data_IF_378239190710
#
_entry.id   IF_378239190710
#
_cell.length_a   1.000
_cell.length_b   1.000
_cell.length_c   1.000
_cell.angle_alpha   90.00
_cell.angle_beta   90.00
_cell.angle_gamma   90.00
#
_symmetry.space_group_name_H-M   'P 1'
#
loop_
_entity.id
_entity.type
_entity.pdbx_description
1 polymer ?
#
# COMPACT_ATOMS: atom_id res chain seq x y z
N UNK A 1 -4.68 -13.99 1.11
CA UNK A 1 -4.21 -13.29 0.16
C UNK A 1 -5.74 -12.39 -0.75
N UNK A 2 -6.89 -12.90 -0.56
CA UNK A 2 -7.69 -12.31 -1.32
C UNK A 2 -8.71 -11.53 -0.42
N UNK A 3 -8.84 -11.91 1.22
CA UNK A 3 -9.48 -11.42 2.65
C UNK A 3 -8.51 -9.81 2.41
N UNK A 4 -7.04 -9.87 2.58
CA UNK A 4 -6.14 -8.66 2.78
C UNK A 4 -6.33 -7.73 1.40
N UNK A 5 -6.42 -8.73 0.36
CA UNK A 5 -6.31 -7.34 -1.12
C UNK A 5 -7.75 -6.56 -1.06
N UNK A 6 -9.40 -7.21 -0.63
CA UNK A 6 -10.59 -6.93 -0.83
C UNK A 6 -10.50 -5.64 0.64
N UNK A 7 -9.79 -6.03 1.38
CA UNK A 7 -9.93 -4.70 2.85
C UNK A 7 -9.03 -3.63 2.23
N UNK A 8 -7.66 -4.10 2.09
CA UNK A 8 -6.83 -2.57 1.26
C UNK A 8 -7.72 -1.80 -0.06
N UNK A 9 -8.33 -2.77 -1.10
CA UNK A 9 -9.14 -1.78 -2.12
C UNK A 9 -10.44 -1.11 -1.22
N UNK A 10 -11.27 -1.53 -0.76
CA UNK A 10 -12.08 -0.95 0.20
C UNK A 10 -11.54 0.56 0.84
N UNK A 11 -10.52 -0.04 1.22
CA UNK A 11 -10.23 1.31 2.44
C UNK A 11 -9.47 2.28 1.26
N UNK A 12 -8.94 2.12 0.10
CA UNK A 12 -7.93 2.94 -0.33
C UNK A 12 -9.44 3.64 -0.89
N UNK A 13 -10.25 3.18 -1.84
CA UNK A 13 -11.64 4.11 -2.36
C UNK A 13 -12.53 4.92 -1.22
N UNK A 14 -12.43 4.18 -0.22
CA UNK A 14 -13.29 4.58 0.63
C UNK A 14 -12.55 6.20 1.22
N UNK A 15 -10.97 5.77 1.66
CA UNK A 15 -10.34 7.04 1.61
C UNK A 15 -10.09 7.99 0.82
N UNK A 16 -10.06 7.79 -0.64
CA UNK A 16 -9.63 8.68 -1.58
C UNK A 16 -11.13 9.33 -2.04
N UNK A 17 -12.45 8.54 -1.74
CA UNK A 17 -13.54 9.05 -1.63
C UNK A 17 -13.90 10.62 -0.90
N UNK A 18 -13.47 10.36 0.36
CA UNK A 18 -13.21 10.93 1.82
C UNK A 18 -12.90 12.21 1.43
N UNK A 19 -11.83 11.81 0.98
CA UNK A 19 -10.89 13.07 0.60
C UNK A 19 -11.42 14.17 -0.85
N UNK A 20 -11.41 13.47 -1.61
CA UNK A 20 -12.24 14.33 -2.97
C UNK A 20 -13.25 14.72 -2.39
N UNK A 21 -14.68 14.36 -1.61
CA UNK A 21 -15.85 14.63 -1.41
C UNK A 21 -15.82 16.15 0.31
N UNK A 22 -14.41 15.84 0.90
CA UNK A 22 -13.80 17.09 1.64
C UNK A 22 -13.56 17.75 1.10
N UNK A 23 -12.56 17.95 0.05
CA UNK A 23 -12.18 18.86 -0.87
C UNK A 23 -12.97 19.72 -1.57
N UNK A 24 -13.89 19.12 -1.80
CA UNK A 24 -15.15 19.78 -2.97
C UNK A 24 -16.31 20.48 -1.93
N UNK A 25 -16.44 19.77 -0.71
CA UNK A 25 -17.61 20.32 0.34
C UNK A 25 -16.35 21.97 0.46
N UNK A 26 -15.41 21.66 1.13
CA UNK A 26 -14.32 22.60 1.79
C UNK A 26 -14.60 23.83 0.80
N UNK A 27 -14.31 23.42 -0.53
CA UNK A 27 -14.36 24.82 -1.90
C UNK A 27 -15.57 25.47 -1.96
N UNK A 28 -16.58 24.49 -1.83
CA UNK A 28 -17.86 25.32 -1.80
C UNK A 28 -18.59 25.43 -1.13
N UNK A 29 -18.35 25.16 0.30
CA UNK A 29 -18.38 26.01 1.63
C UNK A 29 -17.23 27.46 1.53
N UNK A 30 -16.09 27.56 0.89
CA UNK A 30 -15.22 28.14 1.24
C UNK A 30 -15.41 29.35 -0.05
N UNK A 31 -16.29 29.41 -1.32
CA UNK A 31 -16.43 30.05 -2.47
C UNK A 31 -17.74 30.95 -2.08
N UNK A 32 -18.56 30.03 -1.53
CA UNK A 32 -20.32 30.86 -0.78
C UNK A 32 -19.69 31.53 0.53
N UNK A 33 -18.73 31.68 1.32
CA UNK A 33 -18.75 32.26 2.24
C UNK A 33 -17.87 33.89 1.80
N UNK A 34 -17.02 33.22 0.75
CA UNK A 34 -16.24 34.25 0.06
C UNK A 34 -17.28 35.68 -0.40
N UNK A 35 -18.27 34.78 -1.09
CA UNK A 35 -19.53 36.15 -2.04
C UNK A 35 -20.46 36.58 -1.01
N UNK A 36 -20.23 35.91 -0.25
CA UNK A 36 -21.53 36.22 1.14
C UNK A 36 -20.67 37.03 1.86
N UNK A 37 -19.64 37.51 2.00
CA UNK A 37 -18.48 38.59 2.86
C UNK A 37 -18.35 39.80 1.96
N UNK A 38 -18.21 39.32 0.45
CA UNK A 38 -18.33 40.38 -0.36
C UNK A 38 -19.47 41.29 -0.84
N UNK A 39 -20.61 40.38 -0.67
CA UNK A 39 -21.74 40.75 -0.66
C UNK A 39 -22.35 41.37 0.35
N UNK A 40 -21.96 41.92 2.00
CA UNK A 40 -22.29 42.18 3.11
C UNK A 40 -21.31 43.87 2.84
N UNK A 41 -19.86 43.24 1.93
CA UNK A 41 -19.18 44.51 2.52
C UNK A 41 -19.81 45.96 1.54
N UNK A 42 -20.23 45.10 0.12
CA UNK A 42 -21.11 45.83 -1.08
C UNK A 42 -22.06 46.79 -0.95
N UNK A 43 -22.72 46.01 0.14
CA UNK A 43 -23.70 46.78 0.74
C UNK A 43 -24.08 47.61 1.79
N UNK A 44 -22.98 47.33 2.74
CA UNK A 44 -22.13 48.85 3.44
C UNK A 44 -21.45 50.03 2.66
N UNK A 45 -21.13 49.30 1.60
CA UNK A 45 -20.48 50.72 0.89
C UNK A 45 -22.08 51.77 -0.07
N UNK A 46 -22.70 50.93 -0.11
CA UNK A 46 -23.90 51.28 -0.93
C UNK A 46 -24.70 51.96 0.31
N UNK A 47 -24.98 51.81 1.28
CA UNK A 47 -25.29 52.00 2.47
C UNK A 47 -24.94 53.54 2.57
N UNK A 48 -23.30 53.47 2.86
CA UNK A 48 -22.39 54.62 3.37
C UNK A 48 -22.71 55.99 1.90
N UNK A 49 -22.59 55.22 0.63
CA UNK A 49 -22.86 56.50 -0.44
C UNK A 49 -23.97 57.01 -0.78
N UNK A 50 -24.91 56.48 -0.55
CA UNK A 50 -26.60 56.89 -0.42
C UNK A 50 -26.45 57.70 0.92
N UNK A 51 -26.21 57.97 2.04
CA UNK A 51 -26.55 58.50 2.77
C UNK A 51 -25.47 59.55 3.32
N UNK A 52 -24.01 59.41 2.66
CA UNK A 52 -23.11 60.54 2.38
C UNK A 52 -23.35 61.99 2.88
N UNK A 53 -24.29 62.54 2.00
CA UNK A 53 -24.95 63.93 2.46
C UNK A 53 -25.23 64.03 3.77
N UNK A 54 -26.25 63.20 3.80
CA UNK A 54 -26.53 63.85 5.46
C UNK A 54 -25.65 63.45 6.08
N UNK A 55 -24.83 62.78 6.40
CA UNK A 55 -23.61 62.24 7.36
C UNK A 55 -22.35 63.88 7.81
N UNK A 56 -22.54 64.45 6.22
CA UNK A 56 -21.94 65.72 6.34
C UNK A 56 -23.31 66.70 7.20
N UNK A 57 -24.09 66.74 7.26
CA UNK A 57 -25.07 67.45 7.94
C UNK A 57 -25.00 67.42 9.23
N UNK A 58 -24.92 65.76 9.81
CA UNK A 58 -25.18 65.38 11.24
C UNK A 58 -23.50 65.94 12.01
N UNK A 59 -22.96 66.30 11.17
CA UNK A 59 -21.29 67.05 11.88
C UNK A 59 -21.89 68.41 12.16
N UNK A 60 -22.43 69.07 11.70
CA UNK A 60 -23.17 70.64 11.78
C UNK A 60 -23.75 70.64 13.26
N UNK A 61 -24.44 69.62 13.16
CA UNK A 61 -25.26 69.90 14.79
C UNK A 61 -24.85 70.01 16.06
N UNK A 62 -25.15 70.83 16.57
CA UNK A 62 -24.81 71.65 18.02
C UNK A 62 -25.30 70.69 18.95
N UNK A 63 -25.92 69.73 19.36
CA UNK A 63 -26.20 68.76 20.25
C UNK A 63 -25.91 67.18 19.81
N UNK A 64 -25.05 66.48 20.63
CA UNK A 64 -24.94 65.16 20.58
C UNK A 64 -26.17 63.97 20.66
N UNK A 65 -26.43 63.52 19.55
CA UNK A 65 -27.88 62.17 19.52
C UNK A 65 -27.71 60.85 19.43
N UNK A 66 -28.03 60.11 20.27
CA UNK A 66 -27.90 59.00 19.61
C UNK A 66 -29.55 58.31 19.67
N UNK A 67 -29.69 57.84 18.52
CA UNK A 67 -31.75 57.13 18.58
C UNK A 67 -30.65 55.67 18.64
N UNK A 68 -31.77 54.62 19.10
CA UNK A 68 -31.62 53.15 19.49
C UNK A 68 -32.94 52.90 18.31
N UNK A 69 -33.17 51.93 17.38
CA UNK A 69 -34.26 51.18 17.01
C UNK A 69 -33.49 49.45 16.85
N UNK A 70 -34.28 48.66 17.18
CA UNK A 70 -33.74 47.36 17.17
C UNK A 70 -34.18 46.72 15.95
N UNK A 71 -35.04 47.65 14.43
CA UNK A 71 -35.17 46.65 14.10
C UNK A 71 -34.70 47.31 12.76
N UNK A 72 -33.30 48.20 12.73
CA UNK A 72 -32.48 49.06 11.62
C UNK A 72 -31.77 47.64 11.61
N UNK A 73 -31.17 47.30 10.06
CA UNK A 73 -30.26 46.39 9.39
C UNK A 73 -29.36 47.25 9.99
N UNK A 74 -29.00 48.46 10.00
CA UNK A 74 -27.76 49.21 9.18
C UNK A 74 -27.47 50.39 11.11
N UNK A 75 -26.19 50.39 11.22
CA UNK A 75 -26.13 51.30 12.56
C UNK A 75 -24.77 51.89 11.77
N UNK A 76 -24.95 53.40 12.74
CA UNK A 76 -24.14 54.13 12.26
C UNK A 76 -23.20 55.40 12.97
N UNK A 77 -22.02 55.55 13.20
CA UNK A 77 -21.90 56.54 14.27
C UNK A 77 -20.73 57.50 14.09
N UNK A 78 -20.85 58.67 13.79
CA UNK A 78 -20.25 59.84 13.78
C UNK A 78 -19.18 60.77 14.78
N UNK A 79 -18.63 60.99 14.53
CA UNK A 79 -17.10 61.41 15.47
C UNK A 79 -16.65 62.89 14.87
N UNK A 80 -16.48 63.30 15.78
CA UNK A 80 -15.77 64.67 14.94
C UNK A 80 -14.05 64.45 14.79
N UNK A 81 -13.45 65.31 14.75
CA UNK A 81 -11.59 65.03 14.14
C UNK A 81 -10.64 64.87 15.16
N UNK A 82 -11.70 65.24 17.08
CA UNK A 82 -11.01 64.87 17.67
C UNK A 82 -11.51 63.58 18.58
N UNK A 83 -12.44 62.87 17.88
CA UNK A 83 -12.88 61.49 18.41
C UNK A 83 -14.16 61.98 19.09
N UNK A 84 -14.59 63.02 19.37
CA UNK A 84 -15.92 63.07 20.05
C UNK A 84 -17.24 62.85 19.37
N UNK A 85 -17.66 61.97 20.05
CA UNK A 85 -19.27 61.35 19.52
C UNK A 85 -20.28 62.35 19.41
N UNK A 86 -21.03 63.09 17.94
CA UNK A 86 -21.69 63.58 17.75
C UNK A 86 -23.07 63.37 17.39
N UNK A 87 -23.08 62.03 16.26
CA UNK A 87 -24.58 61.62 15.91
C UNK A 87 -24.77 60.11 15.94
N UNK A 88 -25.23 59.41 16.31
CA UNK A 88 -25.21 57.82 15.37
C UNK A 88 -26.73 57.39 15.63
N UNK A 89 -26.89 56.39 15.15
CA UNK A 89 -28.10 55.15 15.18
C UNK A 89 -27.74 54.04 15.22
N UNK A 90 -28.14 53.59 16.91
CA UNK A 90 -28.04 51.68 16.96
C UNK A 90 -28.97 50.93 17.24
N UNK A 91 -28.85 49.72 16.22
CA UNK A 91 -29.77 48.53 16.57
C UNK A 91 -29.42 47.91 18.17
N UNK A 92 -28.37 47.78 18.25
CA UNK A 92 -28.20 47.17 19.83
C UNK A 92 -27.64 47.83 20.89
N UNK A 93 -28.48 48.08 22.00
CA UNK A 93 -27.91 49.16 23.05
C UNK A 93 -26.62 49.00 23.73
N UNK A 94 -25.84 49.93 23.73
CA UNK A 94 -24.10 50.34 24.62
C UNK A 94 -23.17 49.70 23.29
N UNK A 95 -23.58 49.37 22.14
CA UNK A 95 -22.73 49.03 21.24
C UNK A 95 -21.80 49.74 20.73
N UNK A 96 -22.21 51.11 20.61
CA UNK A 96 -21.36 52.50 20.51
C UNK A 96 -20.42 52.84 21.58
N UNK A 97 -20.36 52.23 22.69
CA UNK A 97 -19.27 52.76 23.54
C UNK A 97 -18.38 51.81 23.44
N UNK A 98 -18.53 50.17 22.96
CA UNK A 98 -17.91 49.02 22.66
C UNK A 98 -16.84 49.13 21.42
N UNK A 99 -17.36 49.22 20.17
CA UNK A 99 -16.70 49.89 18.92
C UNK A 99 -16.18 50.97 19.15
N UNK A 100 -16.41 51.77 19.99
CA UNK A 100 -15.45 53.17 20.27
C UNK A 100 -14.27 52.83 20.72
N UNK A 101 -14.05 51.83 21.65
CA UNK A 101 -12.83 51.40 22.48
C UNK A 101 -12.18 50.84 21.40
N UNK A 102 -12.65 49.80 20.49
CA UNK A 102 -11.75 49.17 19.25
C UNK A 102 -11.61 50.09 17.78
N UNK A 103 -12.47 51.38 17.64
CA UNK A 103 -11.70 52.35 16.75
C UNK A 103 -10.70 53.23 16.99
N UNK A 104 -10.58 53.44 18.16
CA UNK A 104 -9.28 54.49 18.42
C UNK A 104 -7.93 53.44 18.66
N UNK A 105 -7.89 52.13 18.45
CA UNK A 105 -6.93 51.40 18.44
C UNK A 105 -6.38 51.73 17.07
N UNK A 106 -7.36 51.80 15.65
CA UNK A 106 -6.77 51.47 14.38
C UNK A 106 -6.61 53.13 14.18
N UNK A 107 -5.44 53.21 13.47
CA UNK A 107 -4.77 54.44 12.76
C UNK A 107 -6.04 54.93 11.59
N UNK A 108 -6.34 56.11 11.69
CA UNK A 108 -7.62 56.81 11.73
C UNK A 108 -7.38 57.16 9.80
N UNK A 109 -6.44 56.84 9.07
CA UNK A 109 -6.27 57.77 7.70
C UNK A 109 -6.84 56.42 6.70
N UNK A 110 -7.17 55.15 7.04
CA UNK A 110 -7.77 54.54 5.86
C UNK A 110 -9.07 53.65 6.26
N UNK A 111 -9.30 53.39 4.99
CA UNK A 111 -10.99 52.80 4.83
C UNK A 111 -10.53 51.43 5.38
N UNK A 112 -11.21 50.25 6.73
CA UNK A 112 -11.18 49.36 6.63
C UNK A 112 -12.67 49.12 7.21
N UNK A 113 -12.51 47.34 6.88
CA UNK A 113 -13.56 46.59 7.42
C UNK A 113 -13.71 45.97 9.08
N UNK A 114 -13.96 45.55 9.59
CA UNK A 114 -13.79 45.25 10.94
C UNK A 114 -14.73 44.19 11.18
N UNK A 115 -14.38 42.92 11.48
CA UNK A 115 -15.55 42.26 12.02
C UNK A 115 -15.39 42.21 13.96
N UNK A 116 -16.37 42.56 14.32
CA UNK A 116 -16.78 42.75 15.93
C UNK A 116 -17.21 41.55 16.41
N UNK A 117 -17.91 40.88 17.35
CA UNK A 117 -18.69 40.17 18.14
C UNK A 117 -18.79 40.79 19.56
N UNK A 118 -20.36 40.97 20.14
CA UNK A 118 -20.55 41.62 21.35
C UNK A 118 -22.17 41.01 21.74
N UNK A 119 -22.41 41.03 22.96
CA UNK A 119 -23.76 40.45 23.65
C UNK A 119 -23.97 39.18 22.67
N UNK A 120 -23.19 38.10 22.06
CA UNK A 120 -23.62 37.37 21.59
C UNK A 120 -23.95 37.18 20.07
N UNK A 121 -24.08 38.59 19.49
CA UNK A 121 -24.14 39.55 17.90
C UNK A 121 -22.53 39.83 17.51
N UNK A 122 -23.23 38.83 16.18
CA UNK A 122 -21.73 39.64 15.24
C UNK A 122 -22.17 40.85 14.18
N UNK A 123 -21.21 41.26 14.11
CA UNK A 123 -21.32 42.86 13.66
C UNK A 123 -19.85 42.85 12.09
N UNK A 124 -20.47 43.68 11.37
CA UNK A 124 -19.83 44.09 10.60
C UNK A 124 -19.63 45.53 10.02
N UNK A 125 -18.56 45.99 10.54
CA UNK A 125 -18.26 47.18 10.46
C UNK A 125 -17.12 47.83 9.31
N UNK A 126 -17.51 49.18 8.88
CA UNK A 126 -16.85 49.92 7.82
C UNK A 126 -16.39 51.15 8.45
N UNK A 127 -15.11 51.32 8.66
CA UNK A 127 -14.73 52.96 9.21
C UNK A 127 -14.31 53.44 7.82
N UNK A 128 -14.12 54.77 8.05
CA UNK A 128 -14.17 55.82 7.04
C UNK A 128 -13.69 57.18 7.41
N UNK A 129 -12.78 58.00 6.87
CA UNK A 129 -12.51 59.18 7.26
C UNK A 129 -13.59 60.18 6.09
N UNK A 130 -14.46 61.27 7.07
CA UNK A 130 -15.80 62.37 6.45
C UNK A 130 -14.35 63.53 5.80
N UNK A 131 -14.39 63.17 5.05
CA UNK A 131 -13.22 64.40 4.12
C UNK A 131 -13.67 65.67 3.41
N UNK A 132 -13.88 66.82 3.64
CA UNK A 132 -14.07 68.30 3.32
C UNK A 132 -12.93 69.13 3.05
N UNK A 133 -12.81 69.33 1.65
CA UNK A 133 -12.06 70.28 0.71
C UNK A 133 -10.40 69.71 1.14
N UNK A 134 -9.97 68.20 1.20
CA UNK A 134 -8.84 67.53 1.46
C UNK A 134 -8.60 67.22 2.71
N UNK A 135 -9.33 68.23 3.67
CA UNK A 135 -9.26 67.97 4.99
C UNK A 135 -10.33 66.99 5.79
N UNK A 136 -9.94 66.12 6.87
CA UNK A 136 -10.46 65.21 7.79
C UNK A 136 -11.04 65.66 8.37
N UNK A 137 -12.60 65.97 8.36
CA UNK A 137 -13.50 66.91 8.87
C UNK A 137 -14.14 66.18 10.32
N UNK A 138 -14.08 64.57 10.26
CA UNK A 138 -14.78 63.48 11.32
C UNK A 138 -14.03 62.34 10.85
N UNK A 139 -15.03 61.33 11.46
CA UNK A 139 -14.80 60.14 11.30
C UNK A 139 -16.31 59.59 11.14
N UNK A 140 -16.94 58.18 10.14
CA UNK A 140 -17.61 57.58 10.61
C UNK A 140 -17.44 56.13 10.66
N UNK A 141 -18.00 55.20 11.19
CA UNK A 141 -17.89 54.27 11.38
C UNK A 141 -19.44 54.03 11.11
N UNK A 142 -19.77 52.84 10.09
CA UNK A 142 -20.97 52.05 9.80
C UNK A 142 -21.00 50.88 10.22
N UNK A 143 -22.05 50.34 10.38
CA UNK A 143 -22.21 48.60 10.15
C UNK A 143 -23.62 48.28 10.38
N UNK A 144 -23.54 46.74 9.91
CA UNK A 144 -24.69 45.90 9.90
C UNK A 144 -24.69 44.56 11.33
N UNK A 145 -25.85 44.01 11.44
CA UNK A 145 -25.39 43.26 12.00
C UNK A 145 -25.45 41.59 11.17
N UNK A 146 -24.31 40.56 11.34
CA UNK A 146 -24.28 39.88 10.83
C UNK A 146 -24.40 38.34 11.22
N UNK A 147 -25.08 38.32 12.25
CA UNK A 147 -25.61 37.00 13.58
C UNK A 147 -26.25 36.01 12.45
N UNK A 148 -27.22 36.23 12.01
CA UNK A 148 -28.26 35.45 11.10
C UNK A 148 -27.09 34.79 10.08
N UNK A 149 -26.21 35.45 9.50
CA UNK A 149 -25.57 34.79 8.19
C UNK A 149 -24.72 33.75 8.79
N UNK A 150 -23.80 34.37 10.36
CA UNK A 150 -23.02 33.81 10.68
C UNK A 150 -23.52 32.36 11.19
N UNK A 151 -24.69 32.47 11.92
CA UNK A 151 -25.15 31.30 12.71
C UNK A 151 -25.45 30.39 10.96
N UNK A 152 -26.16 30.86 10.24
CA UNK A 152 -26.58 30.34 9.00
C UNK A 152 -24.98 29.40 8.66
N UNK A 153 -24.11 29.59 8.27
CA UNK A 153 -22.93 29.02 7.75
C UNK A 153 -21.90 28.35 8.89
N UNK A 154 -22.70 28.36 10.26
CA UNK A 154 -22.22 27.15 11.03
C UNK A 154 -23.14 26.20 11.42
N UNK A 155 -24.02 26.14 11.36
CA UNK A 155 -25.17 25.49 10.33
C UNK A 155 -25.00 24.58 9.35
N UNK A 156 -24.60 25.24 8.28
CA UNK A 156 -24.40 24.80 7.00
C UNK A 156 -23.08 23.69 7.38
N UNK A 157 -22.17 24.05 7.96
CA UNK A 157 -20.69 24.00 8.23
C UNK A 157 -21.12 21.88 8.97
N UNK A 158 -22.20 21.96 9.85
CA UNK A 158 -22.58 21.00 10.90
C UNK A 158 -23.24 20.05 9.74
N UNK A 159 -23.62 20.40 8.88
CA UNK A 159 -24.82 19.54 7.95
C UNK A 159 -23.66 19.11 6.80
N UNK A 160 -22.78 20.06 6.36
CA UNK A 160 -21.15 19.68 5.53
C UNK A 160 -20.68 18.41 6.21
N UNK A 161 -20.48 18.38 7.38
CA UNK A 161 -20.08 17.65 8.28
C UNK A 161 -20.58 16.14 8.64
N UNK A 162 -21.92 16.41 8.82
CA UNK A 162 -22.48 14.76 8.94
C UNK A 162 -22.90 14.42 7.52
N UNK A 163 -23.11 15.12 6.51
CA UNK A 163 -23.54 14.38 5.21
C UNK A 163 -22.18 13.87 4.64
N UNK A 164 -20.96 14.39 5.43
CA UNK A 164 -19.34 13.58 4.63
C UNK A 164 -19.34 12.05 5.48
N UNK A 165 -19.91 12.71 6.74
CA UNK A 165 -19.65 10.69 7.50
C UNK A 165 -20.61 9.86 6.85
N UNK A 166 -21.93 10.08 7.05
CA UNK A 166 -22.55 9.10 6.38
C UNK A 166 -22.55 8.96 4.80
N UNK A 167 -22.05 9.82 3.89
CA UNK A 167 -21.77 9.11 2.79
C UNK A 167 -20.36 8.62 2.68
N UNK A 168 -19.65 8.85 3.43
CA UNK A 168 -18.25 7.79 3.59
C UNK A 168 -18.70 6.70 3.95
N UNK A 169 -19.94 6.41 4.84
CA UNK A 169 -20.34 5.14 5.55
C UNK A 169 -20.63 4.63 4.16
N UNK A 170 -21.83 4.85 3.47
CA UNK A 170 -22.13 4.55 2.67
C UNK A 170 -21.44 3.56 1.50
N UNK A 171 -20.27 4.74 1.06
CA UNK A 171 -19.12 4.80 0.43
C UNK A 171 -18.73 3.06 0.78
N UNK A 172 -17.83 3.00 1.65
CA UNK A 172 -17.33 1.92 2.52
C UNK A 172 -18.79 0.60 2.27
N UNK A 173 -19.80 0.60 2.58
CA UNK A 173 -20.63 -0.61 2.54
C UNK A 173 -20.25 -0.85 0.61
N UNK A 174 -21.07 0.45 0.30
CA UNK A 174 -20.71 -0.09 -1.02
C UNK A 174 -19.78 -0.44 -1.71
N UNK A 175 -18.13 0.17 -1.54
CA UNK A 175 -17.06 -0.55 -1.56
C UNK A 175 -16.90 -2.12 -1.19
N UNK A 176 -17.58 -2.70 -0.11
CA UNK A 176 -16.64 -3.88 0.61
C UNK A 176 -18.07 -4.84 -0.46
N UNK A 177 -19.42 -4.36 -0.56
CA UNK A 177 -19.94 -4.88 -1.16
C UNK A 177 -19.59 -5.58 -2.97
N UNK A 178 -19.05 -4.17 -3.28
CA UNK A 178 -18.67 -4.41 -4.97
C UNK A 178 -17.40 -4.98 -4.98
N UNK A 179 -16.63 -5.18 -3.77
CA UNK A 179 -14.68 -5.90 -3.87
C UNK A 179 -15.29 -7.29 -3.53
N UNK A 180 -16.36 -7.29 -2.82
CA UNK A 180 -16.86 -8.73 -2.72
C UNK A 180 -17.47 -9.46 -3.66
N UNK A 181 -17.97 -8.83 -4.13
CA UNK A 181 -18.66 -9.47 -5.86
C UNK A 181 -17.77 -9.54 -7.05
N UNK A 182 -16.41 -8.82 -7.36
CA UNK A 182 -15.65 -8.87 -8.37
C UNK A 182 -14.58 -10.00 -7.95
N UNK A 183 -14.12 -10.20 -6.53
CA UNK A 183 -13.55 -11.00 -6.21
C UNK A 183 -13.92 -12.36 -6.03
N UNK A 184 -15.12 -12.73 -5.61
CA UNK A 184 -15.83 -14.23 -6.05
C UNK A 184 -15.35 -14.91 -7.10
N UNK A 185 -15.64 -14.30 -8.32
CA UNK A 185 -15.13 -15.23 -9.57
C UNK A 185 -13.91 -15.46 -9.87
N UNK A 186 -12.99 -14.71 -9.25
CA UNK A 186 -11.74 -15.03 -8.97
C UNK A 186 -11.18 -16.00 -8.34
N UNK A 187 -11.55 -15.98 -7.32
CA UNK A 187 -11.46 -16.72 -6.04
C UNK A 187 -11.80 -18.44 -6.77
N UNK A 188 -13.15 -18.15 -7.05
CA UNK A 188 -13.85 -19.51 -7.75
C UNK A 188 -12.91 -20.28 -8.74
N UNK A 189 -12.65 -19.60 -9.81
CA UNK A 189 -11.77 -19.55 -11.06
C UNK A 189 -10.63 -20.46 -10.23
N UNK A 190 -9.70 -19.93 -9.69
CA UNK A 190 -8.29 -20.02 -8.90
C UNK A 190 -8.66 -21.56 -8.26
N UNK A 191 -9.78 -21.77 -7.76
CA UNK A 191 -9.99 -22.90 -6.46
C UNK A 191 -10.31 -23.95 -7.74
N UNK A 192 -10.95 -23.97 -8.40
CA UNK A 192 -11.46 -25.16 -9.96
C UNK A 192 -10.51 -25.38 -10.65
N UNK A 193 -9.19 -24.16 -11.31
CA UNK A 193 -8.08 -24.73 -11.26
C UNK A 193 -6.86 -25.83 -10.36
N UNK A 194 -7.32 -24.94 -9.53
CA UNK A 194 -6.23 -25.88 -8.13
C UNK A 194 -6.78 -27.44 -8.43
N UNK A 195 -8.32 -27.96 -8.21
CA UNK A 195 -8.84 -29.15 -8.07
C UNK A 195 -8.18 -29.78 -9.26
N UNK A 196 -8.42 -28.86 -10.66
CA UNK A 196 -8.19 -29.51 -11.81
C UNK A 196 -6.47 -30.07 -11.49
N UNK A 197 -5.46 -29.45 -11.00
CA UNK A 197 -4.30 -29.95 -11.29
C UNK A 197 -4.16 -30.98 -10.36
N UNK A 198 -4.86 -30.86 -9.18
CA UNK A 198 -4.71 -32.09 -8.62
C UNK A 198 -5.54 -33.56 -8.77
N UNK A 199 -6.61 -33.51 -9.60
CA UNK A 199 -7.39 -34.21 -9.83
C UNK A 199 -7.00 -35.06 -11.22
N UNK A 200 -6.02 -34.03 -12.09
CA UNK A 200 -5.34 -34.64 -13.21
C UNK A 200 -4.32 -35.26 -13.01
N UNK A 201 -3.70 -34.78 -11.66
CA UNK A 201 -2.14 -35.41 -11.49
C UNK A 201 -3.03 -36.76 -11.13
N UNK A 202 -3.55 -37.19 -9.81
CA UNK A 202 -4.07 -38.34 -9.48
C UNK A 202 -5.08 -39.44 -10.87
N UNK A 203 -5.61 -39.10 -11.67
CA UNK A 203 -5.66 -39.36 -13.12
C UNK A 203 -4.73 -40.14 -14.12
N UNK A 204 -3.44 -38.77 -13.82
CA UNK A 204 -2.49 -39.51 -14.60
C UNK A 204 -1.54 -40.29 -13.96
N UNK A 205 -1.21 -40.56 -12.49
CA UNK A 205 -0.41 -41.68 -11.83
C UNK A 205 -0.92 -42.65 -12.08
N UNK A 206 -1.69 -43.08 -12.16
CA UNK A 206 -2.62 -44.58 -12.26
C UNK A 206 -2.02 -45.30 -13.21
N UNK A 207 -2.53 -44.54 -14.81
CA UNK A 207 -1.87 -45.28 -15.55
C UNK A 207 -0.68 -45.32 -15.87
N UNK A 208 0.03 -44.10 -15.66
CA UNK A 208 1.23 -44.08 -16.01
C UNK A 208 2.26 -45.37 -14.91
N UNK A 209 1.82 -45.70 -14.09
CA UNK A 209 2.15 -46.99 -12.91
C UNK A 209 1.94 -48.07 -13.57
N UNK A 210 0.71 -47.97 -14.31
CA UNK A 210 0.29 -49.38 -14.86
C UNK A 210 1.28 -49.47 -16.40
N UNK A 211 1.64 -48.21 -16.74
CA UNK A 211 2.31 -48.63 -18.19
C UNK A 211 4.09 -48.79 -17.71
N UNK A 212 4.54 -48.65 -16.74
CA UNK A 212 5.65 -49.07 -15.62
C UNK A 212 5.88 -49.81 -15.60
N UNK A 213 4.54 -50.80 -14.91
CA UNK A 213 4.87 -52.13 -14.31
C UNK A 213 4.64 -53.11 -15.40
N UNK A 214 3.89 -52.64 -16.84
CA UNK A 214 3.87 -53.08 -17.39
C UNK A 214 5.02 -53.71 -18.38
N UNK A 215 5.87 -52.66 -18.69
CA UNK A 215 7.61 -52.29 -18.90
C UNK A 215 8.27 -53.15 -18.40
N UNK A 216 7.86 -52.92 -16.61
CA UNK A 216 9.28 -54.42 -16.07
C UNK A 216 8.85 -55.48 -16.15
N UNK A 217 7.35 -55.44 -16.63
CA UNK A 217 6.77 -57.42 -16.70
C UNK A 217 8.16 -57.87 -18.24
N UNK A 218 7.54 -57.19 -19.25
CA UNK A 218 8.56 -57.10 -20.70
C UNK A 218 9.75 -57.56 -20.54
N UNK A 219 10.03 -56.84 -19.50
CA UNK A 219 11.52 -56.75 -19.20
C UNK A 219 12.04 -58.20 -19.09
N UNK A 220 11.49 -58.58 -18.07
CA UNK A 220 11.17 -60.22 -17.24
C UNK A 220 11.43 -60.71 -18.13
N UNK A 221 10.35 -60.99 -19.02
CA UNK A 221 9.95 -61.74 -19.85
C UNK A 221 11.14 -61.85 -21.22
N UNK A 222 12.23 -61.05 -20.90
CA UNK A 222 12.81 -60.17 -22.43
C UNK A 222 13.74 -61.70 -22.70
N UNK A 223 14.28 -62.76 -22.45
CA UNK A 223 14.91 -63.49 -22.90
C UNK A 223 14.92 -64.00 -24.45
N UNK A 224 14.11 -63.41 -24.82
CA UNK A 224 13.93 -63.82 -26.42
C UNK A 224 14.31 -62.54 -27.27
N UNK A 225 14.27 -61.49 -26.30
CA UNK A 225 14.43 -59.87 -27.24
C UNK A 225 15.69 -59.75 -27.74
N UNK A 226 15.86 -59.29 -29.38
CA UNK A 226 17.24 -58.46 -29.58
C UNK A 226 17.98 -57.52 -28.48
N UNK A 227 19.26 -57.61 -28.85
CA UNK A 227 19.72 -56.23 -28.09
C UNK A 227 19.27 -55.17 -28.47
N UNK A 228 17.89 -54.50 -29.21
CA UNK A 228 17.29 -53.47 -29.75
C UNK A 228 16.36 -53.51 -28.92
N UNK A 229 15.63 -54.66 -29.15
CA UNK A 229 14.26 -55.02 -28.03
C UNK A 229 14.84 -54.41 -26.28
N UNK A 230 15.94 -54.91 -25.61
CA UNK A 230 16.13 -54.14 -24.71
C UNK A 230 16.40 -52.90 -24.22
N UNK A 231 17.58 -52.19 -25.47
CA UNK A 231 17.16 -50.76 -24.93
C UNK A 231 15.81 -49.94 -25.31
N UNK A 232 15.40 -50.84 -25.96
CA UNK A 232 13.67 -49.77 -26.41
C UNK A 232 12.83 -49.94 -25.31
N UNK A 233 13.23 -51.08 -24.40
CA UNK A 233 12.46 -51.20 -23.26
C UNK A 233 12.78 -50.10 -22.51
N UNK A 234 14.42 -50.28 -22.04
CA UNK A 234 15.15 -48.96 -21.26
C UNK A 234 14.72 -48.01 -21.25
N UNK A 235 14.89 -47.34 -22.46
CA UNK A 235 14.44 -45.89 -23.15
C UNK A 235 13.17 -45.88 -22.98
N UNK A 236 11.97 -46.81 -22.63
CA UNK A 236 10.71 -46.45 -22.65
C UNK A 236 10.33 -46.50 -20.86
N UNK A 237 11.41 -46.95 -20.07
CA UNK A 237 11.38 -46.82 -18.53
C UNK A 237 12.01 -45.22 -18.33
N UNK A 238 13.16 -45.15 -18.76
CA UNK A 238 13.31 -44.34 -18.64
C UNK A 238 12.52 -42.69 -18.57
N UNK A 239 11.57 -42.80 -19.97
CA UNK A 239 10.78 -41.85 -20.33
C UNK A 239 9.72 -41.84 -19.63
N UNK A 240 8.83 -43.04 -18.96
CA UNK A 240 7.72 -43.66 -18.10
C UNK A 240 8.52 -42.37 -16.42
N UNK A 241 10.11 -42.85 -15.91
CA UNK A 241 10.23 -41.75 -14.80
C UNK A 241 10.62 -40.88 -14.70
N UNK A 242 10.49 -40.00 -15.87
CA UNK A 242 10.26 -38.64 -16.08
C UNK A 242 9.50 -38.14 -15.98
N UNK A 243 8.28 -38.78 -16.97
CA UNK A 243 7.09 -38.07 -16.35
C UNK A 243 6.52 -38.69 -15.49
N UNK A 244 6.86 -39.49 -14.55
CA UNK A 244 6.18 -39.69 -13.12
C UNK A 244 7.04 -38.25 -11.91
N UNK A 245 7.65 -38.18 -12.33
CA UNK A 245 8.69 -36.80 -11.88
C UNK A 245 8.05 -35.39 -12.36
N UNK A 246 7.99 -35.24 -13.34
CA UNK A 246 7.62 -34.26 -13.80
C UNK A 246 5.84 -34.02 -13.02
N UNK A 247 5.21 -35.11 -13.42
CA UNK A 247 3.75 -34.85 -12.61
C UNK A 247 4.21 -34.37 -11.20
N UNK A 248 4.71 -35.54 -10.56
CA UNK A 248 5.16 -34.89 -8.90
C UNK A 248 5.15 -33.51 -8.17
N UNK A 249 6.35 -33.00 -9.77
CA UNK A 249 6.94 -31.77 -9.67
C UNK A 249 5.99 -30.85 -9.63
N UNK A 250 4.95 -31.08 -10.61
CA UNK A 250 3.80 -30.15 -10.97
C UNK A 250 2.67 -30.20 -9.78
N UNK A 251 2.64 -31.17 -9.43
CA UNK A 251 1.67 -31.29 -8.19
C UNK A 251 2.36 -30.53 -6.77
N UNK A 252 3.51 -30.77 -6.87
CA UNK A 252 3.89 -29.99 -5.15
C UNK A 252 4.07 -28.22 -5.76
N UNK A 253 4.43 -28.11 -6.73
CA UNK A 253 4.29 -26.70 -7.45
C UNK A 253 2.80 -26.14 -7.24
N UNK A 254 1.78 -27.07 -7.23
CA UNK A 254 0.09 -26.56 -7.44
C UNK A 254 0.16 -26.31 -5.37
N UNK A 255 0.75 -27.53 -4.73
CA UNK A 255 0.58 -27.17 -3.78
C UNK A 255 1.28 -26.39 -2.81
N UNK A 256 2.64 -26.20 -3.39
CA UNK A 256 3.09 -24.51 -2.82
C UNK A 256 2.90 -23.38 -2.72
N UNK A 257 1.91 -23.16 -4.02
CA UNK A 257 1.20 -21.90 -4.49
C UNK A 257 -0.03 -21.52 -3.70
N UNK A 258 -0.63 -22.70 -2.76
CA UNK A 258 -1.13 -22.80 -1.83
C UNK A 258 -0.74 -22.11 -0.74
N UNK A 259 -1.46 -20.44 0.00
CA UNK A 259 -1.42 -20.05 0.77
C UNK A 259 -2.44 -20.27 1.97
N UNK A 260 -3.17 -21.31 2.21
CA UNK A 260 -4.14 -21.56 2.81
C UNK A 260 -4.08 -22.99 3.98
N UNK A 261 -2.75 -23.54 2.83
CA UNK A 261 -2.50 -24.59 4.04
C UNK A 261 -1.21 -24.18 4.98
N UNK A 262 -1.47 -23.58 6.46
CA UNK A 262 -0.13 -22.97 7.19
C UNK A 262 0.67 -24.59 7.39
N UNK A 263 1.65 -24.71 6.36
CA UNK A 263 2.34 -25.59 7.12
C UNK A 263 2.99 -25.71 8.06
N UNK A 264 3.12 -27.14 8.19
CA UNK A 264 3.60 -27.45 9.61
C UNK A 264 4.72 -27.26 9.87
N UNK A 265 4.94 -26.10 10.70
CA UNK A 265 6.15 -25.46 10.53
C UNK A 265 6.83 -25.72 12.10
N UNK A 266 8.10 -26.78 12.49
CA UNK A 266 8.64 -27.09 13.75
C UNK A 266 10.10 -26.42 13.33
N UNK A 267 10.18 -26.00 14.98
CA UNK A 267 11.86 -25.39 15.78
C UNK A 267 12.58 -27.11 15.27
N UNK A 268 13.62 -27.03 14.18
CA UNK A 268 14.55 -27.81 13.54
C UNK A 268 15.88 -27.22 13.56
N UNK A 269 16.97 -28.28 13.64
CA UNK A 269 18.60 -28.24 13.56
C UNK A 269 18.63 -28.18 12.23
N UNK A 270 18.85 -26.86 11.76
CA UNK A 270 19.08 -26.68 10.16
C UNK A 270 20.73 -27.60 9.90
N UNK A 271 21.50 -27.10 10.90
CA UNK A 271 22.52 -27.30 10.50
C UNK A 271 23.04 -28.74 10.80
N UNK A 272 22.04 -29.82 11.35
CA UNK A 272 22.19 -31.37 10.95
C UNK A 272 21.20 -31.65 9.82
N UNK A 273 20.19 -31.04 9.27
CA UNK A 273 19.68 -31.42 8.31
C UNK A 273 20.67 -31.14 6.72
N UNK A 274 21.39 -30.10 6.98
CA UNK A 274 22.68 -29.23 6.10
C UNK A 274 23.33 -30.24 5.94
N UNK A 275 23.98 -30.44 6.98
CA UNK A 275 25.26 -31.80 6.77
C UNK A 275 25.03 -33.32 6.40
N UNK A 276 23.84 -33.67 6.83
CA UNK A 276 23.29 -35.13 6.57
C UNK A 276 22.64 -34.96 5.02
N UNK A 277 22.61 -33.96 4.74
CA UNK A 277 22.49 -33.85 2.96
C UNK A 277 23.85 -33.31 2.37
N UNK A 278 24.82 -32.40 3.02
CA UNK A 278 26.38 -32.56 2.13
C UNK A 278 26.84 -33.79 2.13
N UNK A 279 26.97 -34.85 3.24
CA UNK A 279 27.38 -36.16 3.17
C UNK A 279 26.67 -37.33 2.29
N UNK A 280 25.20 -37.09 1.77
CA UNK A 280 24.69 -38.05 0.78
C UNK A 280 25.53 -37.41 -0.78
N UNK A 281 25.65 -35.74 -1.18
CA UNK A 281 25.92 -35.52 -2.16
C UNK A 281 27.56 -35.55 -2.37
N UNK A 282 28.54 -35.85 -0.95
CA UNK A 282 29.39 -36.21 -1.10
C UNK A 282 29.88 -37.26 -2.15
N UNK A 283 29.60 -38.19 -1.13
CA UNK A 283 29.11 -39.55 -2.43
C UNK A 283 28.73 -40.01 -3.58
N UNK A 284 28.32 -38.94 -4.07
CA UNK A 284 27.38 -38.59 -5.71
C UNK A 284 28.75 -37.88 -6.30
N UNK A 285 29.67 -36.99 -5.95
CA UNK A 285 30.31 -36.00 -6.23
C UNK A 285 31.59 -37.25 -7.46
N UNK A 286 31.67 -36.67 -8.76
CA UNK A 286 32.59 -37.31 -9.72
C UNK A 286 34.14 -37.24 -9.15
N UNK A 287 34.80 -37.38 -9.70
CA UNK A 287 36.45 -37.50 -9.25
C UNK A 287 37.12 -35.89 -9.84
N UNK A 288 36.39 -34.99 -10.83
CA UNK A 288 36.89 -34.14 -11.56
C UNK A 288 36.14 -32.97 -11.03
N UNK A 289 35.25 -33.35 -9.81
CA UNK A 289 34.32 -31.69 -8.90
C UNK A 289 35.04 -32.18 -7.60
N UNK A 290 35.37 -30.56 -7.29
CA UNK A 290 35.92 -30.26 -5.71
C UNK A 290 34.49 -30.18 -4.89
N UNK A 291 34.08 -31.24 -4.10
CA UNK A 291 32.98 -30.67 -2.87
C UNK A 291 33.40 -30.07 -1.48
N UNK A 292 33.34 -28.95 -1.32
CA UNK A 292 34.03 -28.19 0.19
C UNK A 292 32.32 -28.12 0.88
N UNK A 293 32.19 -28.04 2.25
CA UNK A 293 31.43 -27.67 2.82
C UNK A 293 31.76 -26.59 3.89
N UNK A 294 30.79 -25.75 4.45
CA UNK A 294 31.28 -24.99 5.70
C UNK A 294 29.65 -24.82 6.18
N UNK A 295 29.46 -25.43 7.11
CA UNK A 295 28.47 -25.18 7.87
C UNK A 295 28.41 -24.95 9.56
N UNK A 296 27.83 -23.64 9.90
CA UNK A 296 27.91 -23.39 11.10
C UNK A 296 26.84 -24.51 11.91
N UNK A 297 27.47 -24.81 13.57
CA UNK A 297 26.41 -26.08 14.03
C UNK A 297 25.37 -24.71 15.33
N UNK A 298 24.66 -25.62 15.29
CA UNK A 298 23.68 -25.20 16.27
C UNK A 298 22.47 -23.72 15.44
N UNK A 299 22.47 -23.85 14.27
CA UNK A 299 21.47 -23.04 13.77
C UNK A 299 20.02 -23.47 13.65
N UNK A 300 19.43 -22.75 14.07
CA UNK A 300 17.82 -23.33 14.09
C UNK A 300 16.83 -22.21 13.23
N UNK A 301 16.02 -23.29 12.73
CA UNK A 301 14.71 -22.47 11.77
C UNK A 301 13.73 -23.13 12.36
N UNK A 302 12.51 -22.23 12.02
CA UNK A 302 10.77 -22.40 12.17
C UNK A 302 10.39 -22.97 10.35
N UNK A 303 10.55 -24.32 10.48
CA UNK A 303 10.35 -24.96 9.26
C UNK A 303 9.74 -26.73 8.80
N UNK A 304 9.69 -26.49 7.50
CA UNK A 304 8.84 -28.07 7.03
C UNK A 304 10.28 -28.74 6.71
N UNK A 305 10.63 -29.68 7.33
CA UNK A 305 12.23 -30.54 6.82
C UNK A 305 12.41 -30.87 6.06
N UNK A 306 11.07 -31.50 5.21
CA UNK A 306 11.07 -32.18 3.88
C UNK A 306 11.22 -31.66 3.33
N UNK A 307 10.64 -30.15 3.00
CA UNK A 307 10.57 -29.00 2.19
C UNK A 307 12.07 -28.64 2.01
N UNK A 308 12.25 -28.14 3.22
CA UNK A 308 13.74 -27.72 3.25
C UNK A 308 14.98 -28.47 3.15
N UNK A 309 14.28 -29.90 3.01
CA UNK A 309 15.44 -30.77 2.22
C UNK A 309 15.32 -31.15 1.17
N UNK A 310 14.27 -30.76 0.02
CA UNK A 310 14.18 -30.46 -0.89
C UNK A 310 14.80 -29.71 -1.75
N UNK A 311 14.47 -28.46 -1.13
CA UNK A 311 15.24 -27.60 -1.64
C UNK A 311 16.83 -27.36 -1.84
N UNK A 312 17.28 -28.09 -0.82
CA UNK A 312 18.62 -28.62 -0.33
C UNK A 312 18.66 -29.14 -1.43
N UNK A 313 18.43 -30.51 -1.83
CA UNK A 313 18.35 -30.88 -3.13
C UNK A 313 18.40 -30.66 -4.64
N UNK A 314 17.58 -30.05 -4.67
CA UNK A 314 17.03 -28.83 -6.09
C UNK A 314 18.22 -28.23 -6.22
N UNK A 315 18.63 -27.19 -5.32
CA UNK A 315 20.02 -26.28 -5.41
C UNK A 315 21.70 -27.28 -6.17
N UNK A 316 21.43 -28.44 -4.47
CA UNK A 316 22.77 -29.35 -5.15
C UNK A 316 22.63 -29.83 -6.17
N UNK A 317 21.85 -30.76 -6.55
CA UNK A 317 21.71 -31.05 -7.92
C UNK A 317 21.75 -30.60 -9.37
N UNK A 318 21.54 -29.13 -9.27
CA UNK A 318 21.46 -27.98 -9.86
C UNK A 318 22.93 -27.81 -10.32
N UNK A 319 23.79 -27.24 -9.40
CA UNK A 319 25.13 -27.29 -9.16
C UNK A 319 25.88 -28.31 -9.22
N UNK A 320 25.20 -29.92 -9.48
CA UNK A 320 26.36 -30.83 -9.80
C UNK A 320 26.05 -30.94 -11.20
N UNK A 321 25.03 -30.69 -11.69
CA UNK A 321 24.42 -30.80 -13.20
C UNK A 321 25.00 -30.24 -14.07
N UNK A 322 25.21 -28.95 -13.53
CA UNK A 322 25.65 -27.60 -14.37
C UNK A 322 27.43 -27.58 -14.48
N UNK A 323 27.93 -28.19 -13.39
CA UNK A 323 29.31 -28.39 -13.43
C UNK A 323 30.04 -29.46 -14.24
N UNK A 324 30.81 -29.28 -15.09
CA UNK A 324 31.48 -30.48 -15.61
C UNK A 324 33.07 -30.50 -15.08
N UNK A 325 33.17 -29.95 -14.32
CA UNK A 325 34.86 -29.99 -13.66
C UNK A 325 34.64 -28.75 -13.10
N UNK A 326 35.29 -28.82 -12.21
CA UNK A 326 35.81 -27.65 -10.90
C UNK A 326 35.75 -27.87 -9.27
N UNK A 327 34.88 -26.54 -8.66
CA UNK A 327 34.35 -27.24 -7.18
C UNK A 327 33.18 -26.79 -7.03
N UNK A 328 31.87 -27.75 -6.54
CA UNK A 328 31.64 -27.06 -5.65
C UNK A 328 31.13 -26.95 -3.90
N UNK A 329 30.64 -25.23 -3.33
CA UNK A 329 31.37 -25.17 -2.20
C UNK A 329 29.79 -25.11 -1.34
N UNK A 330 29.39 -25.21 -0.77
CA UNK A 330 28.19 -25.47 0.41
C UNK A 330 28.29 -24.91 1.57
N UNK A 331 27.94 -23.98 2.20
CA UNK A 331 27.59 -22.76 3.43
C UNK A 331 26.85 -22.50 3.55
N UNK A 332 26.46 -23.00 4.72
CA UNK A 332 25.53 -22.42 5.97
C UNK A 332 25.79 -21.43 7.37
N UNK A 333 25.33 -19.98 6.91
CA UNK A 333 25.99 -19.58 7.92
C UNK A 333 24.62 -18.37 8.63
N UNK A 334 25.08 -18.19 9.99
CA UNK A 334 24.17 -17.27 10.61
C UNK A 334 24.70 -15.60 10.23
N UNK A 335 24.00 -14.92 9.38
CA UNK A 335 24.18 -13.21 9.93
C UNK A 335 23.03 -12.64 10.56
N UNK A 336 23.03 -11.89 11.77
CA UNK A 336 21.77 -11.33 12.60
C UNK A 336 20.66 -12.06 12.51
N UNK A 337 20.03 -11.79 12.14
CA UNK A 337 18.43 -12.44 12.50
C UNK A 337 18.14 -13.88 11.33
N UNK A 338 19.12 -13.98 10.54
CA UNK A 338 18.68 -14.55 9.31
C UNK A 338 20.05 -15.83 9.51
N UNK A 339 19.07 -17.05 8.46
CA UNK A 339 19.86 -18.32 8.06
C UNK A 339 20.41 -17.81 6.52
N UNK A 340 21.72 -17.81 6.67
CA UNK A 340 22.12 -17.89 4.72
C UNK A 340 22.52 -19.16 3.94
N UNK A 341 22.02 -20.14 3.75
CA UNK A 341 22.62 -20.83 2.27
C UNK A 341 23.43 -20.54 1.18
N UNK A 342 24.37 -20.54 1.19
CA UNK A 342 25.01 -20.16 -0.21
C UNK A 342 25.30 -21.32 -1.15
N UNK A 343 25.05 -21.81 -2.24
CA UNK A 343 25.79 -22.98 -2.89
C UNK A 343 26.29 -22.27 -4.12
N UNK A 344 27.58 -22.43 -4.20
CA UNK A 344 28.69 -22.16 -5.13
C UNK A 344 29.15 -23.06 -6.05
N UNK A 345 29.02 -22.69 -7.29
CA UNK A 345 29.17 -23.94 -8.30
C UNK A 345 30.07 -23.12 -9.41
N UNK A 346 31.26 -23.85 -10.30
CA UNK A 346 32.05 -23.42 -11.22
C UNK A 346 31.84 -23.90 -12.39
N UNK A 347 30.40 -23.77 -12.46
CA UNK A 347 30.15 -23.88 -13.99
C UNK A 347 29.82 -23.03 -15.20
N UNK A 348 29.02 -23.92 -15.84
CA UNK A 348 28.77 -22.99 -17.11
C UNK A 348 28.25 -21.30 -16.96
N UNK A 349 27.91 -20.96 -15.75
CA UNK A 349 27.05 -19.62 -15.24
C UNK A 349 25.98 -19.47 -16.34
N UNK A 350 25.28 -18.36 -15.82
CA UNK A 350 24.14 -17.54 -16.03
C UNK A 350 23.91 -15.90 -16.84
N UNK A 351 23.83 -16.35 -17.58
CA UNK A 351 23.62 -14.34 -18.56
C UNK A 351 22.77 -13.53 -17.63
N UNK A 352 23.30 -12.57 -17.69
CA UNK A 352 22.75 -11.60 -16.33
C UNK A 352 21.10 -10.93 -17.23
N UNK A 353 21.20 -11.33 -18.56
CA UNK A 353 19.33 -11.06 -18.82
C UNK A 353 18.69 -12.60 -18.57
N UNK A 354 18.89 -13.63 -18.25
CA UNK A 354 18.35 -14.61 -18.00
C UNK A 354 18.44 -14.89 -16.20
N UNK A 355 18.93 -14.43 -15.31
CA UNK A 355 18.68 -14.45 -14.16
C UNK A 355 17.67 -14.31 -13.03
N UNK A 356 16.53 -13.52 -13.86
CA UNK A 356 15.29 -13.48 -13.54
C UNK A 356 14.65 -14.22 -13.97
N UNK A 357 14.72 -14.68 -15.19
CA UNK A 357 13.96 -15.87 -15.85
C UNK A 357 13.78 -17.71 -15.67
N UNK A 358 15.08 -18.18 -14.86
CA UNK A 358 15.55 -18.60 -14.48
C UNK A 358 14.41 -19.49 -13.12
N UNK A 359 13.80 -19.11 -12.72
CA UNK A 359 13.15 -19.22 -11.49
C UNK A 359 11.66 -18.89 -12.21
N UNK A 360 11.42 -18.99 -13.16
CA UNK A 360 9.75 -18.88 -14.02
C UNK A 360 10.13 -20.95 -14.47
N UNK A 361 8.59 -21.41 -14.62
CA UNK A 361 8.44 -22.70 -14.81
C UNK A 361 8.43 -23.05 -15.88
N UNK A 362 9.10 -24.47 -16.34
CA UNK A 362 9.51 -24.40 -17.71
C UNK A 362 10.96 -23.74 -18.61
N UNK A 363 11.13 -22.73 -17.26
CA UNK A 363 12.40 -22.23 -18.36
C UNK A 363 13.76 -22.69 -18.25
N UNK A 364 14.42 -22.95 -19.09
CA UNK A 364 15.56 -23.79 -19.48
C UNK A 364 16.42 -22.44 -20.41
N UNK A 365 17.61 -22.12 -20.11
CA UNK A 365 18.80 -21.41 -20.78
C UNK A 365 19.31 -22.16 -22.24
N UNK A 366 19.32 -20.95 -23.13
CA UNK A 366 19.54 -21.46 -24.32
C UNK A 366 20.67 -22.67 -24.63
N UNK A 367 21.68 -22.58 -23.71
CA UNK A 367 22.93 -22.62 -23.60
C UNK A 367 23.04 -24.54 -22.29
N UNK A 368 21.79 -24.63 -22.31
CA UNK A 368 21.80 -25.84 -21.45
C UNK A 368 20.57 -26.41 -21.57
N UNK A 369 19.75 -26.14 -23.20
CA UNK A 369 18.73 -26.95 -23.44
C UNK A 369 18.97 -28.29 -24.19
N UNK A 370 20.48 -28.68 -23.52
CA UNK A 370 20.46 -30.78 -23.90
C UNK A 370 21.02 -31.44 -23.03
N UNK A 371 21.22 -30.90 -21.50
CA UNK A 371 21.44 -30.90 -20.25
C UNK A 371 19.98 -31.56 -19.70
N UNK A 372 19.51 -32.94 -19.00
CA UNK A 372 18.24 -33.35 -18.38
C UNK A 372 17.91 -32.24 -17.29
N UNK A 373 16.63 -32.06 -17.15
CA UNK A 373 16.14 -31.38 -16.19
C UNK A 373 14.76 -30.67 -17.22
N UNK A 374 13.52 -30.58 -16.45
CA UNK A 374 12.37 -30.31 -17.31
C UNK A 374 12.02 -28.81 -16.56
N UNK A 375 12.79 -28.04 -15.86
CA UNK A 375 12.59 -26.43 -15.96
C UNK A 375 12.07 -26.06 -14.53
N UNK A 376 11.71 -26.70 -13.83
CA UNK A 376 11.06 -26.84 -12.23
C UNK A 376 11.56 -26.81 -11.30
N UNK A 377 12.46 -26.97 -10.89
CA UNK A 377 13.13 -27.36 -9.96
C UNK A 377 13.43 -26.08 -9.21
N UNK A 378 14.18 -24.84 -10.12
CA UNK A 378 14.11 -23.42 -9.40
C UNK A 378 12.96 -22.60 -9.08
N UNK A 379 12.07 -22.82 -9.75
CA UNK A 379 10.37 -22.69 -9.41
C UNK A 379 10.16 -23.01 -8.47
N UNK A 380 10.56 -24.26 -7.99
CA UNK A 380 9.95 -24.85 -6.58
C UNK A 380 10.66 -24.41 -5.66
N UNK A 381 12.17 -24.33 -5.61
CA UNK A 381 13.08 -23.62 -5.00
C UNK A 381 12.39 -22.69 -4.17
N UNK A 382 12.58 -21.79 -4.87
CA UNK A 382 11.81 -20.48 -4.84
C UNK A 382 10.03 -20.81 -3.88
N UNK A 383 9.31 -21.25 -4.63
CA UNK A 383 7.92 -21.27 -4.22
C UNK A 383 8.43 -21.95 -2.51
N UNK A 384 9.39 -23.36 -1.76
CA UNK A 384 9.40 -23.18 -0.37
C UNK A 384 10.25 -22.50 -0.13
N UNK A 385 11.09 -21.42 -0.58
CA UNK A 385 11.94 -20.51 0.28
C UNK A 385 10.31 -19.52 0.52
N UNK A 386 9.79 -18.58 -0.08
CA UNK A 386 8.62 -18.30 -0.57
C UNK A 386 7.89 -18.22 0.97
N UNK A 387 7.44 -19.80 0.96
CA UNK A 387 6.62 -20.47 1.67
C UNK A 387 7.29 -20.12 3.35
N UNK A 388 8.52 -20.48 3.69
CA UNK A 388 9.07 -20.07 4.94
C UNK A 388 9.82 -18.39 5.00
N UNK A 389 9.33 -18.08 4.32
CA UNK A 389 8.75 -16.74 4.47
C UNK A 389 10.53 -15.89 4.32
N UNK A 390 11.25 -16.08 3.30
CA UNK A 390 13.06 -16.25 2.99
C UNK A 390 12.75 -15.36 1.75
N UNK A 391 14.11 -15.30 1.19
CA UNK A 391 14.60 -14.71 -0.12
C UNK A 391 15.58 -15.84 -0.72
N UNK A 392 15.31 -16.06 -2.57
CA UNK A 392 16.42 -17.10 -2.53
C UNK A 392 17.19 -15.80 -3.94
N UNK A 393 18.33 -15.78 -4.13
CA UNK A 393 18.62 -14.72 -4.82
C UNK A 393 19.59 -15.79 -5.67
N UNK A 394 20.28 -15.04 -7.01
CA UNK A 394 21.48 -15.50 -7.83
C UNK A 394 22.41 -14.37 -8.13
N UNK A 395 23.93 -15.26 -8.04
CA UNK A 395 24.90 -14.25 -8.18
C UNK A 395 25.74 -15.08 -9.20
N UNK A 396 25.77 -14.56 -10.66
CA UNK A 396 26.48 -15.93 -11.56
C UNK A 396 27.16 -15.00 -12.82
N UNK A 397 28.21 -15.10 -13.32
CA UNK A 397 28.65 -14.17 -14.32
C UNK A 397 29.01 -16.24 -15.67
N UNK A 398 28.63 -15.39 -16.98
CA UNK A 398 28.77 -16.69 -17.75
C UNK A 398 30.11 -17.30 -17.83
N UNK A 399 30.22 -18.37 -17.91
CA UNK A 399 31.36 -19.42 -17.51
C UNK A 399 32.21 -19.05 -16.19
N UNK A 400 31.56 -18.22 -15.53
CA UNK A 400 32.57 -18.53 -14.28
C UNK A 400 32.00 -19.56 -13.24
N UNK A 401 30.23 -19.47 -13.08
CA UNK A 401 29.65 -20.08 -12.49
C UNK A 401 28.50 -19.15 -11.48
N UNK A 402 28.03 -19.82 -10.58
CA UNK A 402 26.66 -19.54 -10.27
C UNK A 402 26.73 -19.76 -8.80
N UNK A 403 26.33 -18.69 -8.23
CA UNK A 403 26.26 -18.61 -6.75
C UNK A 403 24.78 -18.59 -6.41
N UNK A 404 24.09 -19.61 -5.48
CA UNK A 404 22.38 -19.44 -4.90
C UNK A 404 23.01 -19.32 -3.46
N UNK A 405 21.91 -18.00 -3.23
CA UNK A 405 22.22 -17.19 -1.97
C UNK A 405 20.92 -17.44 -1.34
N UNK A 406 20.00 -18.02 -0.23
CA UNK A 406 18.94 -18.18 0.19
C UNK A 406 19.18 -17.44 1.76
N UNK A 407 18.16 -17.08 1.79
CA UNK A 407 17.94 -16.30 3.38
C UNK A 407 16.60 -16.42 3.92
N UNK A 408 16.80 -17.28 5.20
CA UNK A 408 15.72 -17.81 5.51
C UNK A 408 15.45 -16.95 7.30
N UNK A 409 14.51 -16.89 7.67
CA UNK A 409 14.24 -16.00 9.09
C UNK A 409 15.06 -17.11 10.23
N UNK A 410 15.76 -16.81 10.84
CA UNK A 410 16.39 -17.52 11.84
C UNK A 410 15.30 -17.59 13.25
N UNK A 411 15.48 -18.61 13.82
CA UNK A 411 14.51 -18.15 15.34
C UNK A 411 16.00 -18.31 16.35
N UNK A 412 16.06 -17.13 16.95
CA UNK A 412 16.81 -16.90 18.49
C UNK A 412 16.57 -18.25 19.39
N UNK A 413 18.01 -18.45 19.77
CA UNK A 413 17.57 -19.56 20.78
C UNK A 413 17.16 -18.92 22.29
N UNK A 414 16.58 -19.20 22.55
CA UNK A 414 15.94 -18.71 23.85
C UNK A 414 16.67 -19.62 24.79
N UNK A 415 17.81 -19.43 25.45
CA UNK A 415 18.56 -20.47 26.49
C UNK A 415 17.63 -19.99 27.71
N UNK A 416 16.50 -21.10 27.96
CA UNK A 416 16.28 -21.22 29.41
C UNK A 416 17.13 -21.98 29.59
N UNK A 417 17.96 -20.94 31.10
CA UNK A 417 19.00 -21.58 32.27
C UNK A 417 17.74 -22.81 32.95
#
# INVERSE_FOLDING_TARGET
MFNTSKKRLTIAYTLLYFLLFSAFAALLYGSLYYVMTQQQKDELETFYNAQEHDFFTYLQLPESYLTYDPNRHYFYYIYDKDGIFIHGDESVKGLQAELYQQFMKIPINEEKFLRTTWDEEHFLTLQKPIIDKEKVVGYLLVGQTTTAQTNFFTTMGYVFVALSLLSTLLIASVSYYLATKAMSPLAMAFTKQKRFVSDASHELRTPLSIFYSSLDILALEATTLSPFGHQLIDELKEEATFMEQLLQQLLLLAKLDQTEHTPYFERMNFSLLAKATANKFEHRMPTNIKFSTAIAPHLYVKGDEVRLRELLYILLDNALTYTSAGHIRFSVMSQHLALIICIEDSGVGIADDERDAIFDRFYRTNHTAQKAGNGLGLAIAQAIVKQHQGTITVTSTLHQGSIFTVTLPKILDEYKE
#
